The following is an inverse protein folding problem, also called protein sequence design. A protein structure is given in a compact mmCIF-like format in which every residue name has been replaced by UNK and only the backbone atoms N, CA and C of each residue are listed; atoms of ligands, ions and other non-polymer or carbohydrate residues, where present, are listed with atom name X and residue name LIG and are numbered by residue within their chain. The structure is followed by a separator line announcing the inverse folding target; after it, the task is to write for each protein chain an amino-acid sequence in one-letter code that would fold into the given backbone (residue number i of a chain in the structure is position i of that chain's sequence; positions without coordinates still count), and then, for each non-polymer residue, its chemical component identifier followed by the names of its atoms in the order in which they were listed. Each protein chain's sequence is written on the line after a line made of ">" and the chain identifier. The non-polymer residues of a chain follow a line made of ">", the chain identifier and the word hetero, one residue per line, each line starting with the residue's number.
data_IF_949376542774
#
_entry.id   IF_949376542774
#
_cell.length_a   1.000
_cell.length_b   1.000
_cell.length_c   1.000
_cell.angle_alpha   90.00
_cell.angle_beta   90.00
_cell.angle_gamma   90.00
#
_symmetry.space_group_name_H-M   'P 1'
#
loop_
_entity.id
_entity.type
_entity.pdbx_description
1 polymer ?
#
# COMPACT_ATOMS: atom_id res chain seq x y z
N UNK A 1 -18.12 0.26 -7.96
CA UNK A 1 -17.40 -0.26 -9.33
C UNK A 1 -18.45 -1.28 -10.26
N UNK A 2 -19.63 -1.90 -9.94
CA UNK A 2 -20.54 -2.69 -10.63
C UNK A 2 -19.40 -3.90 -11.28
N UNK A 3 -18.52 -4.18 -10.79
CA UNK A 3 -17.68 -5.34 -10.80
C UNK A 3 -18.26 -6.55 -10.55
N UNK A 4 -19.09 -6.40 -9.35
CA UNK A 4 -19.48 -7.42 -9.03
C UNK A 4 -21.37 -7.97 -9.08
N UNK A 5 -21.52 -6.41 -9.68
CA UNK A 5 -23.55 -6.57 -9.80
C UNK A 5 -23.54 -7.66 -10.87
N UNK A 6 -22.55 -8.57 -11.56
CA UNK A 6 -22.45 -9.28 -12.77
C UNK A 6 -22.36 -10.75 -12.21
N UNK A 7 -21.70 -10.66 -11.17
CA UNK A 7 -21.35 -11.70 -10.78
C UNK A 7 -21.73 -12.50 -9.20
N UNK A 8 -23.19 -11.89 -8.68
CA UNK A 8 -23.74 -11.83 -7.46
C UNK A 8 -23.80 -13.11 -6.53
N UNK A 9 -24.25 -13.85 -7.59
CA UNK A 9 -25.06 -15.47 -8.00
C UNK A 9 -23.55 -16.20 -7.60
N UNK A 10 -22.87 -16.08 -8.49
CA UNK A 10 -21.73 -16.56 -8.12
C UNK A 10 -21.03 -16.45 -6.61
N UNK A 11 -20.87 -15.22 -6.19
CA UNK A 11 -20.43 -15.05 -4.91
C UNK A 11 -21.62 -15.89 -4.37
N UNK A 12 -23.30 -15.57 -4.31
CA UNK A 12 -23.88 -15.95 -2.89
C UNK A 12 -23.42 -17.76 -2.84
N UNK A 13 -23.61 -18.30 -3.87
CA UNK A 13 -22.74 -19.46 -4.36
C UNK A 13 -21.43 -19.91 -3.54
N UNK A 14 -20.58 -19.28 -3.69
CA UNK A 14 -19.28 -19.20 -3.38
C UNK A 14 -19.44 -19.60 -1.33
N UNK A 15 -20.29 -18.47 -1.21
CA UNK A 15 -20.89 -18.18 0.51
C UNK A 15 -21.21 -19.08 0.90
N UNK A 16 -22.62 -20.01 0.30
CA UNK A 16 -23.43 -20.67 0.60
C UNK A 16 -24.30 -20.15 1.26
N UNK A 17 -25.05 -18.86 0.69
CA UNK A 17 -25.41 -17.62 1.83
C UNK A 17 -27.04 -17.93 1.44
N UNK A 18 -27.96 -18.09 2.28
CA UNK A 18 -29.56 -18.21 1.47
C UNK A 18 -29.46 -16.90 2.32
N UNK A 19 -30.84 -16.23 1.00
CA UNK A 19 -31.25 -14.47 0.84
C UNK A 19 -31.64 -13.69 2.27
N UNK A 20 -31.90 -14.71 3.11
CA UNK A 20 -32.34 -14.25 4.21
C UNK A 20 -31.84 -12.97 5.13
N UNK A 21 -30.49 -12.98 4.71
CA UNK A 21 -29.52 -12.25 5.88
C UNK A 21 -28.84 -11.25 4.93
N UNK A 22 -28.50 -10.26 5.64
CA UNK A 22 -27.76 -9.03 4.41
C UNK A 22 -26.32 -9.69 4.78
N UNK A 23 -25.78 -9.60 3.57
CA UNK A 23 -24.69 -10.29 2.81
C UNK A 23 -23.51 -8.59 3.40
N UNK A 24 -22.84 -8.59 4.46
CA UNK A 24 -21.70 -7.46 4.47
C UNK A 24 -20.29 -8.02 5.03
N UNK A 25 -19.00 -7.23 4.84
CA UNK A 25 -17.81 -7.68 5.18
C UNK A 25 -17.87 -7.86 6.71
N UNK A 26 -18.56 -7.27 7.35
CA UNK A 26 -18.83 -7.96 8.90
C UNK A 26 -18.85 -9.12 9.21
N UNK A 27 -19.36 -9.25 8.83
CA UNK A 27 -20.59 -11.43 8.82
C UNK A 27 -19.12 -11.79 8.66
N UNK A 28 -18.12 -12.03 7.28
CA UNK A 28 -17.78 -12.81 7.01
C UNK A 28 -16.30 -12.78 8.05
N UNK A 29 -16.01 -11.02 7.80
CA UNK A 29 -14.83 -11.41 8.87
C UNK A 29 -15.29 -11.66 10.18
N UNK A 30 -16.20 -10.98 11.23
CA UNK A 30 -16.63 -12.29 11.69
C UNK A 30 -16.38 -13.54 11.96
N UNK A 31 -16.96 -14.40 11.41
CA UNK A 31 -17.11 -15.60 11.04
C UNK A 31 -16.00 -16.43 11.37
N UNK A 32 -14.92 -15.61 9.97
CA UNK A 32 -13.59 -15.93 10.18
C UNK A 32 -12.39 -15.56 11.33
N UNK A 33 -12.67 -14.74 11.87
CA UNK A 33 -12.00 -14.26 13.34
C UNK A 33 -12.51 -15.25 14.39
N UNK A 34 -13.79 -15.50 14.92
CA UNK A 34 -14.11 -16.15 15.48
C UNK A 34 -14.26 -17.91 15.44
N UNK A 35 -13.60 -18.66 13.95
CA UNK A 35 -13.24 -19.73 13.38
C UNK A 35 -11.71 -19.76 14.09
N UNK A 36 -11.53 -18.34 13.49
CA UNK A 36 -9.77 -18.65 13.65
C UNK A 36 -9.16 -18.71 15.12
N UNK A 37 -10.11 -17.79 16.43
CA UNK A 37 -9.87 -17.51 17.75
C UNK A 37 -9.98 -19.48 18.28
N UNK A 38 -11.26 -19.79 17.43
CA UNK A 38 -11.29 -21.54 18.12
C UNK A 38 -10.61 -22.72 17.82
N UNK A 39 -9.76 -22.31 16.81
CA UNK A 39 -8.69 -23.67 16.46
C UNK A 39 -7.43 -23.35 16.60
N UNK A 40 -7.21 -21.77 16.96
CA UNK A 40 -5.95 -21.52 17.65
C UNK A 40 -5.43 -22.12 18.81
N UNK A 41 -4.06 -22.46 19.17
CA UNK A 41 -3.80 -22.60 20.30
C UNK A 41 -1.87 -21.81 20.08
N UNK A 42 -1.60 -22.12 21.40
CA UNK A 42 -0.56 -21.79 21.70
C UNK A 42 0.84 -22.62 20.93
N UNK A 43 0.36 -24.40 21.14
CA UNK A 43 1.12 -25.21 20.32
C UNK A 43 1.02 -25.34 18.95
N UNK A 44 -0.47 -25.12 18.65
CA UNK A 44 -0.69 -25.58 16.90
C UNK A 44 0.09 -23.75 16.40
N UNK A 45 0.09 -22.86 17.10
CA UNK A 45 -0.25 -21.31 16.21
C UNK A 45 -1.45 -21.00 15.63
N UNK A 46 -1.66 -20.10 14.77
CA UNK A 46 -2.89 -19.52 14.45
C UNK A 46 -3.36 -20.84 12.81
N UNK A 47 -4.50 -21.17 13.33
CA UNK A 47 -5.07 -22.38 12.32
C UNK A 47 -6.63 -21.79 12.16
N UNK A 48 -6.72 -21.84 10.82
CA UNK A 48 -8.43 -22.09 10.73
C UNK A 48 -8.71 -23.54 10.90
N UNK A 49 -10.31 -23.56 10.74
CA UNK A 49 -10.61 -25.11 10.76
C UNK A 49 -10.79 -24.78 9.16
N UNK A 50 -10.83 -26.42 8.36
CA UNK A 50 -10.93 -26.75 7.29
C UNK A 50 -12.06 -26.25 6.45
N UNK A 51 -13.05 -25.84 6.95
CA UNK A 51 -14.48 -25.11 6.10
C UNK A 51 -13.86 -23.89 6.30
N UNK A 52 -13.37 -23.09 7.37
CA UNK A 52 -12.98 -21.68 7.13
C UNK A 52 -11.81 -21.56 5.96
N UNK A 53 -11.07 -22.48 6.11
CA UNK A 53 -9.54 -22.32 4.97
C UNK A 53 -10.51 -22.16 3.53
N UNK A 54 -11.67 -23.54 3.56
CA UNK A 54 -11.69 -23.72 2.22
C UNK A 54 -12.42 -22.71 1.51
N UNK A 55 -13.60 -22.02 2.32
CA UNK A 55 -14.56 -20.94 2.81
C UNK A 55 -13.10 -20.00 2.24
N UNK A 56 -11.80 -19.32 2.74
CA UNK A 56 -11.32 -17.95 2.22
C UNK A 56 -10.40 -18.22 0.81
N UNK A 57 -10.20 -19.58 0.73
CA UNK A 57 -9.47 -19.86 -0.70
C UNK A 57 -10.81 -19.52 -1.68
N UNK A 58 -11.86 -20.18 -1.47
CA UNK A 58 -12.72 -19.92 -2.77
C UNK A 58 -13.16 -18.24 -2.73
N UNK A 59 -13.40 -17.60 -1.53
CA UNK A 59 -13.66 -15.78 -1.68
C UNK A 59 -12.29 -15.12 -2.47
N UNK A 60 -11.50 -16.23 -2.21
CA UNK A 60 -9.81 -15.35 -2.75
C UNK A 60 -9.89 -15.79 -4.14
N UNK A 61 -10.22 -17.02 -4.40
CA UNK A 61 -10.09 -17.45 -6.26
C UNK A 61 -11.42 -16.59 -6.83
N UNK A 62 -12.54 -16.08 -6.07
CA UNK A 62 -13.85 -15.62 -6.98
C UNK A 62 -12.76 -14.08 -6.93
N UNK A 63 -12.16 -13.38 -6.33
CA UNK A 63 -11.65 -12.56 -6.24
C UNK A 63 -10.63 -12.00 -7.08
N UNK A 64 -9.90 -12.75 -7.31
CA UNK A 64 -8.82 -12.64 -8.23
C UNK A 64 -9.35 -13.28 -10.04
N UNK A 65 -10.14 -14.02 -10.07
CA UNK A 65 -11.17 -14.30 -10.92
C UNK A 65 -12.32 -13.21 -11.92
N UNK A 66 -12.81 -12.63 -10.78
CA UNK A 66 -13.98 -11.21 -11.11
C UNK A 66 -13.26 -9.91 -10.93
N UNK A 67 -12.50 -9.45 -9.96
CA UNK A 67 -11.95 -8.38 -9.75
C UNK A 67 -10.47 -8.18 -9.98
N UNK A 68 -9.79 -8.78 -9.50
CA UNK A 68 -7.85 -8.43 -9.90
C UNK A 68 -7.72 -8.83 -11.34
N UNK A 69 -8.50 -9.45 -12.15
CA UNK A 69 -8.48 -9.90 -13.06
C UNK A 69 -9.41 -9.34 -14.17
N UNK A 70 -10.21 -8.85 -13.82
CA UNK A 70 -10.88 -7.63 -14.35
C UNK A 70 -10.25 -6.51 -15.66
N UNK A 71 -11.14 -6.80 -17.32
CA UNK A 71 -10.25 -5.81 -17.51
C UNK A 71 -10.01 -4.42 -17.24
N UNK A 72 -11.10 -4.12 -16.55
CA UNK A 72 -10.76 -2.65 -16.07
C UNK A 72 -9.97 -2.58 -15.18
N UNK A 73 -9.65 -3.34 -14.28
CA UNK A 73 -8.48 -3.23 -13.43
C UNK A 73 -6.97 -3.75 -14.38
N UNK A 74 -6.98 -4.58 -15.26
CA UNK A 74 -6.04 -4.44 -16.25
C UNK A 74 -5.57 -3.42 -16.88
N UNK A 75 -6.72 -2.83 -17.32
CA UNK A 75 -6.16 -1.52 -18.54
C UNK A 75 -5.35 -0.14 -17.20
N UNK A 76 -5.98 -0.16 -15.82
CA UNK A 76 -5.27 0.71 -15.10
C UNK A 76 -3.99 0.52 -14.44
N UNK A 77 -3.57 -0.83 -14.80
CA UNK A 77 -2.14 -1.03 -14.39
C UNK A 77 -0.87 -0.17 -14.99
N UNK A 78 -1.17 -0.15 -16.47
CA UNK A 78 -0.05 0.40 -16.68
C UNK A 78 -0.13 2.39 -16.81
N UNK A 79 -1.28 2.48 -16.23
CA UNK A 79 -1.49 3.67 -15.60
C UNK A 79 -0.73 4.29 -14.17
N UNK A 80 -1.20 3.69 -13.48
CA UNK A 80 -0.58 3.21 -11.62
C UNK A 80 1.32 2.82 -11.71
N UNK A 81 1.69 2.11 -12.94
CA UNK A 81 3.19 1.71 -13.30
C UNK A 81 4.00 3.09 -13.32
N UNK A 82 3.49 4.08 -14.27
CA UNK A 82 3.54 5.07 -15.01
C UNK A 82 3.71 6.28 -13.77
N UNK A 83 2.22 6.10 -12.93
CA UNK A 83 2.50 7.17 -11.11
C UNK A 83 3.71 6.85 -10.72
N UNK A 84 3.77 5.73 -10.10
CA UNK A 84 5.26 5.48 -9.36
C UNK A 84 6.41 5.48 -9.60
N UNK A 85 6.64 4.78 -10.57
CA UNK A 85 7.74 4.67 -11.43
C UNK A 85 8.15 6.40 -11.86
N UNK A 86 7.58 7.21 -12.11
CA UNK A 86 7.74 8.86 -11.93
C UNK A 86 8.36 9.17 -10.93
N UNK A 87 7.32 8.86 -9.80
CA UNK A 87 7.59 9.28 -8.32
C UNK A 87 8.84 8.99 -7.70
N UNK A 88 9.39 7.48 -8.06
CA UNK A 88 10.27 6.47 -8.01
C UNK A 88 11.87 7.63 -8.42
N UNK A 89 11.53 7.70 -9.53
CA UNK A 89 13.29 8.38 -10.86
C UNK A 89 12.99 9.56 -10.05
N UNK A 90 12.17 10.73 -9.90
CA UNK A 90 12.53 11.83 -9.33
C UNK A 90 12.82 12.12 -7.79
N UNK A 91 12.73 11.22 -7.20
CA UNK A 91 13.48 11.23 -5.89
C UNK A 91 14.30 10.13 -5.69
N UNK A 92 14.56 9.52 -6.82
CA UNK A 92 15.76 8.86 -6.81
C UNK A 92 17.15 9.36 -7.37
N UNK A 93 16.68 9.92 -8.62
CA UNK A 93 17.84 11.46 -8.91
C UNK A 93 18.30 12.38 -7.95
N UNK A 94 17.48 12.53 -7.06
CA UNK A 94 17.88 13.16 -5.83
C UNK A 94 19.49 12.80 -5.02
N UNK A 95 19.50 11.36 -5.15
CA UNK A 95 20.22 10.66 -4.09
C UNK A 95 21.51 10.81 -4.52
N UNK A 96 22.28 11.64 -3.33
CA UNK A 96 23.78 11.85 -3.02
C UNK A 96 24.28 11.84 -1.67
N UNK A 97 25.54 10.44 -1.58
CA UNK A 97 25.98 10.67 -0.70
C UNK A 97 26.41 11.64 0.92
N UNK A 98 26.65 12.90 0.06
CA UNK A 98 26.47 14.51 0.67
C UNK A 98 25.29 15.21 0.99
N UNK A 99 24.92 15.46 -0.72
CA UNK A 99 23.87 16.53 -1.16
C UNK A 99 22.39 16.26 -0.98
N UNK A 100 22.04 15.12 -0.92
CA UNK A 100 21.11 14.45 -1.13
C UNK A 100 19.62 15.34 -0.23
N UNK A 101 20.05 15.59 0.57
CA UNK A 101 18.73 16.97 1.42
C UNK A 101 19.18 17.86 0.09
N UNK A 102 20.18 18.40 0.01
CA UNK A 102 19.92 20.11 -0.77
C UNK A 102 19.76 19.44 -1.97
N UNK A 103 19.99 18.51 -2.99
CA UNK A 103 19.08 18.36 -3.75
C UNK A 103 17.86 17.98 -4.14
N UNK A 104 16.80 17.28 -3.54
CA UNK A 104 15.80 17.51 -2.82
C UNK A 104 15.41 19.05 -1.99
N UNK A 105 15.84 19.99 -1.88
CA UNK A 105 15.26 20.93 -1.61
C UNK A 105 15.18 22.11 -2.44
N UNK A 106 16.34 21.64 -3.73
CA UNK A 106 16.57 22.47 -4.89
C UNK A 106 15.05 22.09 -5.66
N UNK A 107 14.42 20.62 -5.86
CA UNK A 107 13.61 20.60 -6.19
C UNK A 107 12.11 20.92 -5.80
N UNK A 108 12.22 21.46 -4.69
CA UNK A 108 10.89 21.87 -3.55
C UNK A 108 10.31 22.79 -4.35
N UNK A 109 10.80 23.47 -4.91
CA UNK A 109 9.96 24.73 -5.88
C UNK A 109 9.27 24.29 -7.03
N UNK A 110 9.99 23.67 -7.81
CA UNK A 110 9.20 22.42 -9.22
C UNK A 110 8.25 21.40 -8.27
N UNK A 111 8.54 20.69 -7.51
CA UNK A 111 7.53 19.88 -6.94
C UNK A 111 7.27 20.00 -4.93
N UNK A 112 6.31 21.27 -4.65
CA UNK A 112 5.91 21.39 -3.43
C UNK A 112 5.43 20.37 -2.53
N UNK A 113 4.64 20.11 -2.81
CA UNK A 113 3.52 18.44 -2.65
C UNK A 113 4.61 17.17 -2.36
N UNK A 114 5.02 16.73 -3.45
CA UNK A 114 5.89 15.85 -3.32
C UNK A 114 7.19 15.98 -2.45
N UNK A 115 7.95 16.88 -2.28
CA UNK A 115 9.32 17.03 -1.56
C UNK A 115 9.04 17.46 -0.04
N UNK A 116 7.87 18.22 0.27
CA UNK A 116 7.45 18.05 1.26
C UNK A 116 6.76 17.38 2.10
N UNK A 117 6.57 16.20 1.75
CA UNK A 117 5.95 15.00 1.84
C UNK A 117 6.96 13.99 2.19
N UNK A 118 7.68 14.08 1.37
CA UNK A 118 9.09 13.14 1.68
C UNK A 118 9.87 13.60 2.21
N UNK A 119 10.22 15.08 2.68
CA UNK A 119 10.73 15.45 4.06
C UNK A 119 10.34 15.11 4.93
N UNK A 120 8.84 14.91 5.33
CA UNK A 120 7.81 14.32 6.51
C UNK A 120 8.68 13.09 6.57
N UNK A 121 8.79 12.54 5.58
CA UNK A 121 8.79 11.08 6.39
C UNK A 121 10.06 10.91 6.27
N UNK A 122 12.00 11.32 5.56
CA UNK A 122 12.77 11.43 6.15
C UNK A 122 12.81 12.07 7.82
N UNK A 123 12.35 12.97 8.25
CA UNK A 123 12.42 13.27 9.59
C UNK A 123 11.71 12.59 10.65
N UNK A 124 10.89 11.67 9.82
CA UNK A 124 10.54 10.42 10.97
C UNK A 124 11.33 9.30 10.82
N UNK A 125 11.61 9.04 9.63
CA UNK A 125 12.23 7.48 9.52
C UNK A 125 13.58 7.90 9.22
N UNK A 126 14.24 8.76 8.79
CA UNK A 126 15.93 8.22 8.17
C UNK A 126 17.10 9.19 9.15
N UNK A 127 17.99 8.85 9.65
CA UNK A 127 19.34 9.45 9.96
C UNK A 127 20.10 10.34 8.67
N UNK A 128 20.26 11.65 9.27
CA UNK A 128 20.78 12.22 8.33
C UNK A 128 21.48 13.21 9.29
N UNK A 129 22.58 14.20 8.79
CA UNK A 129 23.51 14.86 9.40
C UNK A 129 23.07 15.99 10.32
N UNK A 130 22.01 16.47 10.30
CA UNK A 130 21.61 17.66 10.66
C UNK A 130 20.45 17.26 11.78
N UNK A 131 20.01 15.80 11.97
CA UNK A 131 18.91 15.52 12.45
C UNK A 131 18.42 15.87 14.04
N UNK A 132 20.00 15.63 15.10
CA UNK A 132 20.28 15.95 16.41
C UNK A 132 19.73 17.31 16.98
N UNK A 133 19.79 18.57 15.94
CA UNK A 133 19.23 19.75 16.13
C UNK A 133 17.80 19.82 15.76
N UNK A 134 17.22 18.72 15.16
CA UNK A 134 15.73 18.63 15.22
C UNK A 134 15.33 18.43 16.50
N UNK A 135 16.12 17.83 17.38
CA UNK A 135 15.61 16.91 18.69
C UNK A 135 14.50 16.03 18.35
N UNK A 136 14.44 15.21 17.43
CA UNK A 136 13.59 13.88 17.14
C UNK A 136 13.43 12.89 18.07
N UNK A 137 12.88 12.18 18.63
CA UNK A 137 12.78 11.24 18.95
C UNK A 137 12.10 9.64 18.14
N UNK A 138 12.13 9.95 17.07
CA UNK A 138 11.78 8.55 16.48
C UNK A 138 12.25 7.54 16.10
N UNK A 139 11.88 6.46 15.83
CA UNK A 139 13.25 5.66 15.60
C UNK A 139 13.35 5.84 14.18
N UNK A 140 14.77 5.83 13.92
CA UNK A 140 15.61 5.82 13.02
C UNK A 140 15.15 4.57 12.20
N UNK A 141 14.91 4.36 11.05
CA UNK A 141 15.23 2.95 10.36
C UNK A 141 16.33 3.14 8.89
N UNK A 142 16.51 3.96 8.72
CA UNK A 142 17.21 3.97 7.01
C UNK A 142 18.34 4.78 7.42
N UNK A 143 19.05 4.74 6.81
CA UNK A 143 20.52 5.93 6.48
C UNK A 143 20.47 6.69 5.42
N UNK A 144 20.13 7.55 5.22
CA UNK A 144 20.10 8.70 3.65
C UNK A 144 21.70 8.71 2.85
N UNK A 145 22.25 8.11 3.82
CA UNK A 145 23.54 8.56 3.23
C UNK A 145 24.21 7.08 2.65
N UNK A 146 23.57 6.38 2.64
CA UNK A 146 23.77 5.32 1.62
C UNK A 146 22.41 4.75 0.79
N UNK A 147 22.97 4.45 -0.41
CA UNK A 147 22.08 3.98 -1.78
C UNK A 147 21.11 2.84 -1.01
N UNK A 148 21.66 1.84 -0.68
CA UNK A 148 20.76 1.00 -0.50
C UNK A 148 19.82 1.03 0.49
N UNK A 149 20.01 1.91 1.27
CA UNK A 149 18.71 2.50 2.63
C UNK A 149 18.05 3.76 2.27
N UNK A 150 18.61 4.29 1.18
CA UNK A 150 17.99 5.46 0.90
C UNK A 150 17.00 4.72 -0.37
N UNK A 151 17.26 3.71 -1.19
CA UNK A 151 16.37 2.79 -1.90
C UNK A 151 15.01 2.29 -1.46
N UNK A 152 15.33 1.94 -0.34
CA UNK A 152 14.18 1.54 0.89
C UNK A 152 13.56 2.65 1.74
N UNK A 153 13.99 3.81 1.82
CA UNK A 153 13.71 4.73 2.40
C UNK A 153 12.04 4.91 1.53
N UNK A 154 12.31 5.43 0.23
CA UNK A 154 11.39 5.61 -1.20
C UNK A 154 10.90 5.11 -1.47
N UNK A 155 11.20 3.12 -1.41
CA UNK A 155 10.22 2.18 -1.59
C UNK A 155 8.95 1.95 -0.28
N UNK A 156 9.44 2.14 0.77
CA UNK A 156 8.62 2.39 2.16
C UNK A 156 7.94 3.85 2.12
N UNK A 157 8.05 4.69 1.63
CA UNK A 157 7.42 6.01 1.04
C UNK A 157 6.48 5.84 0.58
N UNK A 158 7.05 5.06 -0.73
CA UNK A 158 6.14 4.98 -2.04
C UNK A 158 4.82 4.09 -1.64
N UNK A 159 5.12 2.59 -1.04
CA UNK A 159 4.33 1.98 -0.47
C UNK A 159 3.08 2.18 0.54
N UNK A 160 3.35 3.53 1.04
CA UNK A 160 2.66 4.00 1.97
C UNK A 160 1.71 5.25 1.59
N UNK A 161 1.82 5.36 0.82
CA UNK A 161 1.06 6.55 -0.14
C UNK A 161 -0.47 5.55 -0.53
N UNK A 162 -1.47 6.80 -0.17
CA UNK A 162 -3.04 6.00 -0.94
C UNK A 162 -2.60 6.53 -2.40
N UNK A 163 -3.82 5.78 -3.23
CA UNK A 163 -4.11 6.03 -4.56
C UNK A 163 -4.30 7.13 -4.71
N UNK A 164 -4.98 7.88 -4.21
CA UNK A 164 -5.57 9.67 -4.15
C UNK A 164 -3.98 10.49 -4.08
N UNK A 165 -3.22 9.92 -3.02
CA UNK A 165 -2.12 11.01 -2.98
C UNK A 165 -1.51 10.57 -4.15
N UNK A 166 -0.80 9.37 -4.54
CA UNK A 166 0.39 9.36 -5.80
C UNK A 166 -0.48 9.88 -7.07
N UNK A 167 -1.83 9.93 -7.18
CA UNK A 167 -2.23 10.38 -8.45
C UNK A 167 -2.41 12.03 -8.05
N UNK A 168 -2.72 12.89 -6.84
CA UNK A 168 -2.20 13.97 -6.98
C UNK A 168 -1.13 14.40 -7.13
N UNK A 169 0.09 13.45 -6.90
CA UNK A 169 1.56 14.19 -6.72
C UNK A 169 2.03 13.81 -8.35
N UNK A 170 1.70 12.77 -8.86
CA UNK A 170 1.62 12.81 -10.29
C UNK A 170 1.18 13.71 -11.28
N UNK A 171 0.15 14.43 -10.78
CA UNK A 171 -0.90 15.85 -11.57
C UNK A 171 -0.07 16.95 -11.21
N UNK A 172 0.85 16.79 -9.91
CA UNK A 172 1.91 17.97 -9.47
C UNK A 172 2.98 18.24 -10.36
N UNK A 173 3.29 16.83 -10.91
CA UNK A 173 4.69 16.59 -11.51
C UNK A 173 4.38 16.59 -13.28
N UNK A 174 3.07 16.80 -13.90
CA UNK A 174 2.86 16.51 -15.30
C UNK A 174 2.24 18.30 -15.37
N UNK A 175 1.85 19.02 -14.37
CA UNK A 175 1.34 20.81 -14.71
C UNK A 175 2.85 21.34 -14.89
N UNK A 176 2.45 21.95 -15.86
CA UNK A 176 3.28 23.13 -16.00
C UNK A 176 3.05 24.41 -15.66
#
# INVERSE_FOLDING_TARGET
>A
LGILDNHLDELYDVLNYNSSESLNNSTIINYLVCDLCKNSSPDNGLCFSDDAFNLLNKIKDFNYKHIYFSSKIRNSVPYFELVINKIYDILYDCFDEKFTLQNLYNLKHSYPKLITSFYNFIENYCSFADRNKLKLNNTIVFDISKKDDFCKALLSYISGMTDNFAIDIYNEIIRF
#
